data_IF_012000375838
#
_entry.id   IF_012000375838
#
_cell.length_a   1.000
_cell.length_b   1.000
_cell.length_c   1.000
_cell.angle_alpha   90.00
_cell.angle_beta   90.00
_cell.angle_gamma   90.00
#
_symmetry.space_group_name_H-M   'P 1'
#
loop_
_entity.id
_entity.type
_entity.pdbx_description
1 polymer ?
#
# COMPACT_ATOMS: atom_id res chain seq x y z
N UNK A 1 -3.66 15.97 -20.77
CA UNK A 1 -3.12 14.80 -19.83
C UNK A 1 -4.17 15.31 -18.51
N UNK A 2 -5.45 14.74 -18.27
CA UNK A 2 -5.85 14.45 -16.30
C UNK A 2 -5.26 14.27 -15.70
N UNK A 3 -4.80 14.75 -15.18
CA UNK A 3 -4.10 14.76 -13.82
C UNK A 3 -4.80 13.39 -13.10
N UNK A 4 -4.34 12.57 -12.66
CA UNK A 4 -4.57 11.41 -12.03
C UNK A 4 -4.77 11.81 -10.51
N UNK A 5 -5.75 11.62 -10.31
CA UNK A 5 -5.87 11.85 -8.97
C UNK A 5 -5.61 10.78 -7.79
N UNK A 6 -5.59 10.98 -6.71
CA UNK A 6 -5.37 10.27 -5.56
C UNK A 6 -7.00 9.74 -5.28
N UNK A 7 -7.48 8.31 -5.48
CA UNK A 7 -9.26 8.19 -6.00
C UNK A 7 -9.83 8.60 -4.34
N UNK A 8 -8.65 8.09 -3.24
CA UNK A 8 -9.16 8.10 -1.67
C UNK A 8 -9.07 9.69 -1.13
N UNK A 9 -8.54 10.70 -2.18
CA UNK A 9 -8.35 12.07 -1.19
C UNK A 9 -7.68 12.36 -0.36
N UNK A 10 -7.37 13.31 0.79
CA UNK A 10 -6.50 14.05 0.82
C UNK A 10 -7.05 14.41 3.00
N UNK A 11 -7.74 13.71 2.91
CA UNK A 11 -8.69 14.12 4.28
C UNK A 11 -7.91 13.70 5.71
N UNK A 12 -7.90 14.47 6.40
CA UNK A 12 -8.18 13.37 7.89
C UNK A 12 -8.22 11.83 7.96
N UNK A 13 -9.44 11.71 7.44
CA UNK A 13 -10.02 10.13 7.36
C UNK A 13 -9.01 9.45 6.91
N UNK A 14 -8.59 10.27 5.30
CA UNK A 14 -7.20 9.37 4.39
C UNK A 14 -6.36 8.83 5.38
N UNK A 15 -6.20 9.68 6.15
CA UNK A 15 -4.51 9.47 7.01
C UNK A 15 -5.19 8.47 7.59
N UNK A 16 -6.14 8.53 8.50
CA UNK A 16 -6.53 7.40 9.57
C UNK A 16 -6.84 6.01 8.95
N UNK A 17 -7.29 6.27 7.78
CA UNK A 17 -7.23 5.10 6.97
C UNK A 17 -5.95 4.53 6.51
N UNK A 18 -5.08 4.88 6.15
CA UNK A 18 -3.52 4.68 5.98
C UNK A 18 -2.72 4.49 7.04
N UNK A 19 -3.07 4.98 8.39
CA UNK A 19 -2.32 4.73 9.83
C UNK A 19 -2.78 3.16 9.79
N UNK A 20 -4.31 2.73 9.82
CA UNK A 20 -5.17 1.39 9.70
C UNK A 20 -4.07 0.30 8.88
N UNK A 21 -4.25 0.52 7.86
CA UNK A 21 -3.46 -0.01 6.88
C UNK A 21 -2.07 -0.44 6.87
N UNK A 22 -1.44 0.45 7.07
CA UNK A 22 0.12 0.19 7.35
C UNK A 22 0.65 -0.54 8.68
N UNK A 23 -0.18 -0.22 10.27
CA UNK A 23 -0.15 -1.78 10.89
C UNK A 23 -0.59 -2.47 10.62
N UNK A 24 -1.57 -2.94 9.55
CA UNK A 24 -2.07 -4.81 9.06
C UNK A 24 -1.07 -5.04 8.15
N UNK A 25 -0.75 -4.24 7.23
CA UNK A 25 -0.09 -4.97 6.50
C UNK A 25 1.56 -4.72 6.62
N UNK A 26 1.60 -4.20 7.83
CA UNK A 26 3.18 -3.89 8.40
C UNK A 26 3.89 -4.99 8.44
N UNK A 27 3.83 -6.75 8.79
CA UNK A 27 4.61 -7.13 8.93
C UNK A 27 4.75 -8.11 7.96
N UNK A 28 4.13 -8.20 6.41
CA UNK A 28 4.28 -8.39 5.15
C UNK A 28 5.44 -7.53 4.54
N UNK A 29 5.21 -6.31 4.75
CA UNK A 29 6.76 -5.27 4.18
C UNK A 29 7.79 -5.77 5.02
N UNK A 30 7.63 -5.86 6.45
CA UNK A 30 8.58 -6.10 7.11
C UNK A 30 9.38 -7.88 6.58
N UNK A 31 8.38 -8.39 6.01
CA UNK A 31 9.07 -9.92 6.01
C UNK A 31 9.88 -9.32 4.34
N UNK A 32 9.07 -8.66 3.18
CA UNK A 32 9.83 -8.12 2.46
C UNK A 32 11.32 -7.89 2.28
N UNK A 33 11.54 -6.58 3.56
CA UNK A 33 12.63 -5.81 3.47
C UNK A 33 13.70 -6.83 3.94
N UNK A 34 13.23 -8.13 4.98
CA UNK A 34 14.00 -9.23 5.15
C UNK A 34 14.35 -10.36 4.12
N UNK A 35 13.84 -10.13 3.00
CA UNK A 35 14.13 -11.02 1.92
C UNK A 35 14.65 -10.26 0.76
N UNK A 36 14.87 -8.77 0.85
CA UNK A 36 15.86 -7.84 0.32
C UNK A 36 17.05 -8.09 1.08
N UNK A 37 17.11 -8.50 2.22
CA UNK A 37 18.07 -8.46 2.92
C UNK A 37 19.04 -6.47 3.13
N UNK A 38 17.99 -5.82 3.21
CA UNK A 38 18.12 -4.85 4.04
C UNK A 38 18.75 -4.81 5.05
N UNK A 39 19.86 -3.82 5.46
CA UNK A 39 20.73 -3.91 6.64
C UNK A 39 21.61 -2.55 7.12
N UNK A 40 22.12 -2.46 8.05
CA UNK A 40 22.78 -1.09 8.30
C UNK A 40 23.30 -0.61 7.50
N UNK A 41 23.88 0.67 7.25
CA UNK A 41 23.92 1.42 6.45
C UNK A 41 23.58 1.77 5.39
N UNK A 42 22.42 1.04 4.50
CA UNK A 42 21.99 0.63 3.61
C UNK A 42 21.30 2.11 3.15
N UNK A 43 21.53 2.67 1.99
CA UNK A 43 20.54 4.11 1.28
C UNK A 43 19.03 2.66 0.66
N UNK A 44 18.05 3.63 0.98
CA UNK A 44 16.79 3.46 0.63
C UNK A 44 16.24 4.60 0.22
N UNK A 45 15.25 4.41 -1.28
CA UNK A 45 14.43 5.40 -1.90
C UNK A 45 12.88 4.41 -1.80
N UNK A 46 11.99 5.19 -1.77
CA UNK A 46 10.69 4.67 -0.96
C UNK A 46 10.06 5.39 -1.94
N UNK A 47 9.29 4.66 -2.88
CA UNK A 47 8.35 5.67 -4.29
C UNK A 47 6.92 5.31 -3.72
N UNK A 48 6.22 7.06 -3.62
CA UNK A 48 5.27 6.87 -3.22
C UNK A 48 5.01 6.80 -1.44
N UNK A 49 5.83 7.40 -1.01
CA UNK A 49 5.68 6.94 0.50
C UNK A 49 4.31 7.48 1.39
N UNK A 50 3.90 8.00 1.10
CA UNK A 50 2.34 8.72 1.69
C UNK A 50 3.11 8.85 2.86
N UNK A 51 2.38 9.00 4.29
CA UNK A 51 2.80 9.21 5.70
C UNK A 51 4.08 8.89 6.06
N UNK A 52 5.10 8.16 5.16
CA UNK A 52 6.20 7.78 5.76
C UNK A 52 6.21 6.07 6.40
N UNK A 53 5.06 5.14 6.59
CA UNK A 53 5.30 4.10 7.37
C UNK A 53 6.67 3.23 6.52
N UNK A 54 6.61 3.12 5.07
CA UNK A 54 7.84 2.20 4.88
C UNK A 54 8.53 2.63 4.96
N UNK A 55 8.70 4.47 5.04
CA UNK A 55 10.60 4.75 5.07
C UNK A 55 11.04 4.49 6.69
N UNK A 56 9.45 4.94 7.13
CA UNK A 56 10.16 4.50 9.18
C UNK A 56 10.27 3.19 9.22
N UNK A 57 9.66 2.36 8.42
CA UNK A 57 10.25 0.83 8.59
C UNK A 57 11.66 0.50 7.97
N UNK A 58 11.38 1.32 6.77
CA UNK A 58 13.04 1.13 6.20
C UNK A 58 14.35 1.59 7.00
N UNK A 59 13.86 2.70 7.92
CA UNK A 59 15.09 3.21 9.15
C UNK A 59 15.18 2.02 9.66
N UNK A 60 14.65 1.68 10.79
CA UNK A 60 14.81 0.70 11.48
C UNK A 60 15.98 -0.08 10.87
N UNK A 61 15.92 -0.92 9.76
CA UNK A 61 16.66 -1.61 9.47
C UNK A 61 18.05 -1.06 9.02
N UNK A 62 17.99 0.03 8.57
CA UNK A 62 19.10 0.79 7.58
C UNK A 62 19.88 1.13 8.95
N UNK A 63 19.60 1.48 9.94
CA UNK A 63 19.59 1.93 11.46
C UNK A 63 20.33 3.73 11.02
N UNK A 64 21.16 3.64 12.54
CA UNK A 64 21.73 5.11 12.06
C UNK A 64 22.69 6.41 11.09
N UNK A 65 23.45 5.05 10.73
CA UNK A 65 24.06 5.03 9.63
C UNK A 65 23.89 4.96 8.21
N UNK A 66 22.32 4.55 8.02
CA UNK A 66 22.00 4.54 6.68
C UNK A 66 21.12 5.63 6.27
N UNK A 67 20.57 5.55 4.96
CA UNK A 67 19.80 6.70 4.83
C UNK A 67 18.54 6.11 4.08
N UNK A 68 17.68 6.98 4.64
CA UNK A 68 15.84 6.89 3.51
C UNK A 68 15.82 8.05 3.25
N UNK A 69 15.48 8.25 1.71
CA UNK A 69 14.75 8.72 0.86
C UNK A 69 13.31 8.85 0.63
N UNK A 70 12.37 9.24 1.27
CA UNK A 70 10.77 9.07 1.00
C UNK A 70 10.03 10.26 0.01
N UNK A 71 9.85 9.54 -0.99
CA UNK A 71 9.21 10.32 -2.44
C UNK A 71 7.83 10.21 -2.06
N UNK A 72 7.11 11.43 -2.70
CA UNK A 72 5.25 11.63 -3.16
C UNK A 72 5.21 12.79 -3.93
N UNK A 73 4.02 13.04 -4.02
CA UNK A 73 3.44 14.00 -5.47
C UNK A 73 2.67 14.56 -4.44
N UNK A 74 2.38 14.34 -3.22
CA UNK A 74 1.77 15.19 -1.98
C UNK A 74 2.19 15.64 -0.57
N UNK A 75 2.36 17.12 -1.00
CA UNK A 75 3.29 17.91 0.17
C UNK A 75 2.41 17.77 0.95
N UNK A 76 1.36 17.47 1.62
CA UNK A 76 0.96 17.41 3.03
C UNK A 76 0.93 15.98 3.65
N UNK A 77 1.03 15.04 2.84
CA UNK A 77 1.00 13.79 3.32
C UNK A 77 2.46 13.98 3.70
N UNK A 78 3.42 14.55 2.98
CA UNK A 78 4.79 14.46 3.18
C UNK A 78 5.54 15.37 4.50
N UNK A 79 4.25 16.43 4.55
CA UNK A 79 4.75 17.08 5.99
C UNK A 79 4.38 16.16 7.19
N UNK A 80 3.33 15.75 7.24
CA UNK A 80 2.84 14.50 7.76
C UNK A 80 4.11 13.69 8.36
N UNK A 81 4.48 12.83 7.10
CA UNK A 81 5.74 11.97 7.54
C UNK A 81 6.95 12.39 7.75
N UNK A 82 6.89 13.65 7.95
CA UNK A 82 8.03 14.25 8.57
C UNK A 82 7.82 14.65 9.91
N UNK A 83 6.52 15.21 10.15
CA UNK A 83 6.42 15.13 11.67
C UNK A 83 6.40 13.98 12.35
N UNK A 84 6.00 13.00 12.06
CA UNK A 84 5.71 11.24 12.18
C UNK A 84 7.57 10.84 12.72
N UNK A 85 8.17 11.08 11.58
CA UNK A 85 9.36 10.70 11.89
C UNK A 85 10.36 11.51 12.53
N UNK A 86 10.17 12.52 12.78
CA UNK A 86 11.01 13.36 13.85
C UNK A 86 10.21 12.80 14.91
N UNK A 87 8.77 12.70 15.51
CA UNK A 87 8.38 12.14 16.13
C UNK A 87 9.28 10.57 16.90
N UNK A 88 9.57 10.30 16.17
CA UNK A 88 9.85 8.96 16.50
C UNK A 88 11.35 8.94 15.99
N UNK A 89 11.98 9.85 16.05
CA UNK A 89 13.63 10.35 16.39
C UNK A 89 14.32 9.63 15.41
N UNK A 90 14.07 9.55 14.36
CA UNK A 90 14.48 8.78 12.79
C UNK A 90 15.43 10.07 11.55
N UNK A 91 16.36 10.44 12.20
CA UNK A 91 16.75 12.34 11.81
C UNK A 91 17.77 11.51 10.13
N UNK A 92 17.61 10.10 9.97
CA UNK A 92 18.46 9.04 8.67
C UNK A 92 17.33 9.20 7.62
N UNK A 93 15.94 9.45 7.93
CA UNK A 93 14.64 9.95 6.93
C UNK A 93 14.43 11.25 6.54
N UNK A 94 14.81 11.44 5.43
CA UNK A 94 14.33 13.17 4.27
C UNK A 94 13.29 12.54 3.50
N UNK A 95 12.48 14.01 3.10
CA UNK A 95 11.23 13.26 2.51
C UNK A 95 11.24 14.64 0.95
N UNK A 96 10.61 14.14 0.25
CA UNK A 96 10.92 15.05 -1.35
C UNK A 96 9.70 15.28 -1.94
N UNK A 97 9.51 16.34 -2.22
CA UNK A 97 8.11 16.63 -3.07
C UNK A 97 8.15 16.55 -4.25
N UNK A 98 8.24 15.40 -5.06
CA UNK A 98 8.36 14.96 -6.45
C UNK A 98 7.62 13.68 -7.14
N UNK A 99 7.87 13.25 -8.42
CA UNK A 99 7.47 11.67 -8.79
C UNK A 99 9.01 11.29 -9.49
N UNK A 100 8.53 9.86 -9.22
CA UNK A 100 9.59 9.14 -9.57
C UNK A 100 10.51 9.16 -11.53
N UNK A 101 9.69 9.56 -12.09
CA UNK A 101 9.80 10.25 -13.58
C UNK A 101 10.67 11.91 -13.39
N UNK A 102 10.57 12.65 -12.22
CA UNK A 102 11.59 14.22 -12.23
C UNK A 102 12.13 14.08 -11.31
N UNK A 103 12.36 12.44 -10.44
CA UNK A 103 12.76 12.60 -9.39
C UNK A 103 14.83 12.19 -10.04
N UNK A 104 15.40 13.08 -9.66
CA UNK A 104 16.92 12.96 -9.83
C UNK A 104 17.56 12.97 -8.79
N UNK A 105 18.83 12.08 -8.95
CA UNK A 105 19.58 11.66 -7.56
C UNK A 105 21.30 11.46 -8.25
N UNK A 106 22.12 11.86 -7.49
CA UNK A 106 23.87 11.96 -7.98
C UNK A 106 23.60 10.48 -7.99
N UNK A 107 23.55 9.46 -6.44
CA UNK A 107 23.52 8.72 -5.79
C UNK A 107 22.04 7.58 -6.37
N UNK A 108 22.71 6.47 -6.26
CA UNK A 108 21.69 5.07 -6.57
C UNK A 108 21.29 5.29 -5.33
N UNK A 109 20.70 3.80 -4.70
CA UNK A 109 19.83 3.36 -3.85
C UNK A 109 20.32 2.03 -4.14
N UNK A 110 20.90 1.41 -2.51
CA UNK A 110 20.78 -0.35 -2.20
C UNK A 110 19.48 -0.86 -2.48
N UNK A 111 18.44 -0.15 -2.15
CA UNK A 111 16.90 -0.70 -2.32
C UNK A 111 16.17 0.93 -2.81
N UNK A 112 15.20 -0.09 -3.93
CA UNK A 112 14.33 1.43 -4.23
C UNK A 112 12.90 0.65 -4.23
N UNK A 113 11.73 0.75 -3.47
CA UNK A 113 10.87 0.20 -2.87
C UNK A 113 10.01 0.50 -3.02
N UNK A 114 8.41 0.19 -3.23
CA UNK A 114 7.32 1.41 -3.40
C UNK A 114 5.86 0.30 -2.98
N UNK A 115 5.51 0.48 -2.01
CA UNK A 115 3.71 -0.35 -1.72
C UNK A 115 2.75 0.45 -2.17
N UNK A 116 1.74 -0.31 -2.90
CA UNK A 116 0.74 0.08 -3.38
C UNK A 116 0.75 1.12 -4.08
N UNK A 117 1.22 1.26 -5.07
CA UNK A 117 2.13 2.47 -5.87
C UNK A 117 1.86 2.12 -7.44
N UNK A 118 1.87 0.57 -8.15
CA UNK A 118 1.91 0.03 -9.38
C UNK A 118 0.59 0.26 -9.99
N UNK A 119 -0.65 0.11 -9.33
CA UNK A 119 -1.70 0.11 -9.29
C UNK A 119 -2.49 1.63 -9.80
N UNK A 120 -1.73 2.79 -9.27
CA UNK A 120 -2.35 3.91 -9.62
C UNK A 120 -1.63 4.50 -10.99
N UNK A 121 -0.46 3.79 -11.43
CA UNK A 121 0.57 4.85 -12.45
C UNK A 121 -0.51 4.47 -13.73
N UNK A 122 -0.62 5.38 -15.03
CA UNK A 122 -0.86 5.35 -16.33
C UNK A 122 -0.23 4.17 -17.01
N UNK A 123 1.09 4.09 -16.33
CA UNK A 123 1.90 3.12 -17.20
C UNK A 123 3.33 2.68 -16.39
N UNK A 124 2.68 1.47 -15.54
CA UNK A 124 3.43 0.88 -14.74
C UNK A 124 4.89 0.43 -15.22
N UNK A 125 4.77 -0.18 -16.25
CA UNK A 125 6.06 -0.39 -16.76
C UNK A 125 7.32 0.39 -17.12
N UNK A 126 6.31 1.61 -17.34
CA UNK A 126 7.13 3.14 -17.61
C UNK A 126 8.14 3.59 -16.25
N UNK A 127 7.02 3.41 -15.12
CA UNK A 127 7.18 3.57 -13.59
C UNK A 127 8.48 2.81 -13.06
N UNK A 128 8.47 1.36 -13.38
CA UNK A 128 9.44 0.17 -13.24
C UNK A 128 10.94 0.70 -13.69
N UNK A 129 11.21 0.62 -15.08
CA UNK A 129 12.12 1.28 -15.51
C UNK A 129 12.69 2.73 -15.33
N UNK A 130 11.87 3.43 -14.96
CA UNK A 130 12.18 4.62 -13.92
C UNK A 130 12.84 4.74 -12.41
N UNK A 131 12.44 3.45 -12.22
CA UNK A 131 12.43 2.89 -10.73
C UNK A 131 14.44 2.04 -10.74
N UNK A 132 13.91 1.40 -11.49
CA UNK A 132 15.36 1.20 -12.18
C UNK A 132 16.59 1.41 -12.04
N UNK A 133 16.62 2.59 -12.68
CA UNK A 133 17.59 3.34 -13.10
C UNK A 133 18.11 4.08 -11.57
N UNK A 134 17.41 4.34 -10.17
CA UNK A 134 17.73 4.75 -9.03
C UNK A 134 18.65 3.46 -8.00
N UNK A 135 18.75 2.03 -9.23
CA UNK A 135 18.98 1.30 -8.25
C UNK A 135 20.49 0.89 -8.39
N UNK A 136 21.26 1.22 -7.53
CA UNK A 136 22.95 1.13 -7.67
C UNK A 136 23.32 -0.63 -8.00
N UNK A 137 23.95 -0.52 -8.64
CA UNK A 137 24.63 -1.74 -9.43
C UNK A 137 24.79 -3.22 -8.19
N UNK A 138 23.61 -4.16 -8.36
CA UNK A 138 23.96 -5.54 -7.40
C UNK A 138 23.06 -4.64 -6.28
N UNK A 139 22.58 -3.58 -5.90
CA UNK A 139 20.90 -3.30 -5.38
C UNK A 139 19.76 -3.73 -5.59
N UNK A 140 18.37 -3.71 -4.75
CA UNK A 140 17.73 -4.08 -5.16
C UNK A 140 16.46 -3.40 -5.26
N UNK A 141 15.51 -3.76 -6.30
CA UNK A 141 14.35 -3.26 -6.61
C UNK A 141 12.97 -4.18 -6.03
N UNK A 142 12.06 -3.86 -5.07
CA UNK A 142 10.88 -4.55 -4.79
C UNK A 142 9.74 -3.30 -4.54
N UNK A 143 8.21 -4.56 -4.80
CA UNK A 143 6.99 -3.79 -4.61
C UNK A 143 6.41 -4.46 -3.21
N UNK A 144 5.15 -4.33 -2.93
CA UNK A 144 4.08 -4.74 -1.84
C UNK A 144 2.82 -4.03 -2.55
N UNK A 145 2.08 -4.79 -3.07
CA UNK A 145 0.98 -4.60 -4.02
C UNK A 145 -0.04 -5.25 -3.56
N UNK A 146 -1.52 -4.47 -3.13
CA UNK A 146 -2.27 -5.38 -3.04
C UNK A 146 -3.32 -6.19 -4.37
N UNK A 147 -3.97 -7.38 -3.63
CA UNK A 147 -4.71 -8.09 -5.22
C UNK A 147 -6.23 -7.41 -4.79
N UNK A 148 -6.31 -6.83 -5.58
CA UNK A 148 -7.91 -5.80 -5.75
C UNK A 148 -8.37 -7.10 -6.30
N UNK A 149 -8.26 -8.20 -6.76
CA UNK A 149 -9.16 -9.53 -7.36
C UNK A 149 -9.76 -10.08 -6.50
N UNK A 150 -8.75 -10.20 -5.39
CA UNK A 150 -8.87 -11.23 -4.36
C UNK A 150 -10.17 -10.88 -3.40
N UNK A 151 -11.39 -11.31 -3.22
CA UNK A 151 -12.49 -11.20 -2.16
C UNK A 151 -12.00 -10.94 -0.97
N UNK A 152 -12.83 -10.73 -0.23
CA UNK A 152 -13.27 -10.56 1.12
C UNK A 152 -14.02 -11.49 1.62
N UNK A 153 -13.60 -12.97 2.04
CA UNK A 153 -14.07 -13.90 2.67
C UNK A 153 -14.33 -13.86 4.16
N UNK A 154 -15.02 -15.07 4.20
CA UNK A 154 -15.32 -15.47 6.29
C UNK A 154 -15.66 -16.60 6.26
N UNK A 155 -15.59 -17.46 7.51
CA UNK A 155 -15.86 -18.88 7.87
C UNK A 155 -16.42 -18.96 9.61
N UNK A 156 -17.42 -19.28 10.18
CA UNK A 156 -18.34 -19.37 9.13
C UNK A 156 -18.61 -17.84 8.45
N UNK A 157 -19.87 -17.72 7.30
CA UNK A 157 -20.02 -16.90 6.33
C UNK A 157 -20.63 -15.40 7.45
N UNK A 158 -20.21 -14.27 6.67
CA UNK A 158 -20.73 -13.01 7.34
C UNK A 158 -21.33 -12.19 6.31
N UNK A 159 -22.37 -12.20 6.12
CA UNK A 159 -23.06 -11.58 4.85
C UNK A 159 -22.38 -9.85 4.49
N UNK A 160 -22.49 -9.40 5.76
CA UNK A 160 -22.01 -7.99 5.53
C UNK A 160 -20.77 -7.85 5.77
N UNK A 161 -19.60 -8.55 5.92
CA UNK A 161 -18.41 -8.77 5.66
C UNK A 161 -17.70 -8.78 3.77
N UNK A 162 -18.41 -9.92 3.73
CA UNK A 162 -18.49 -10.47 2.09
C UNK A 162 -19.37 -8.94 0.72
N UNK A 163 -20.38 -8.71 1.42
CA UNK A 163 -21.34 -7.43 0.55
C UNK A 163 -20.21 -5.82 1.02
N UNK A 164 -19.60 -6.11 1.82
CA UNK A 164 -18.69 -4.56 2.41
C UNK A 164 -17.33 -4.72 1.32
N UNK A 165 -17.03 -6.27 1.11
CA UNK A 165 -15.75 -6.41 0.48
C UNK A 165 -15.74 -6.18 -0.85
N UNK A 166 -17.29 -6.95 -1.72
CA UNK A 166 -17.38 -6.68 -2.75
C UNK A 166 -17.81 -5.41 -2.70
N UNK A 167 -18.69 -4.00 -2.64
CA UNK A 167 -18.31 -3.02 -2.70
C UNK A 167 -16.75 -2.27 -3.07
N UNK A 168 -15.79 -2.50 -1.80
CA UNK A 168 -14.02 -1.82 -1.95
C UNK A 168 -13.72 -2.62 -3.46
N UNK A 169 -14.23 -3.89 -3.62
CA UNK A 169 -13.64 -4.10 -4.63
C UNK A 169 -14.10 -3.54 -6.41
N UNK A 170 -15.11 -3.58 -6.22
CA UNK A 170 -15.97 -2.90 -7.43
C UNK A 170 -15.47 -1.19 -7.41
N UNK A 171 -15.34 -0.54 -6.80
CA UNK A 171 -14.67 0.63 -6.34
C UNK A 171 -13.13 1.24 -6.25
N UNK A 172 -12.74 -0.27 -6.51
CA UNK A 172 -11.23 0.01 -6.63
C UNK A 172 -10.89 -0.45 -7.97
N UNK A 173 -11.48 -1.42 -8.29
CA UNK A 173 -11.23 -1.68 -9.82
C UNK A 173 -11.33 -0.55 -10.88
N UNK A 174 -12.77 -0.11 -10.21
CA UNK A 174 -13.18 1.18 -11.58
C UNK A 174 -12.64 2.38 -11.30
N UNK A 175 -11.41 2.33 -10.33
CA UNK A 175 -10.27 3.60 -9.98
C UNK A 175 -9.30 3.68 -10.50
N UNK A 176 -9.07 2.24 -10.14
CA UNK A 176 -6.90 2.25 -10.73
C UNK A 176 -6.97 1.23 -11.70
N UNK A 177 -6.62 2.67 -12.53
CA UNK A 177 -6.05 1.91 -14.18
C UNK A 177 -4.70 0.34 -14.02
N UNK A 178 -4.40 0.44 -13.15
CA UNK A 178 -4.30 -1.53 -13.24
C UNK A 178 -4.56 -1.95 -12.00
N UNK A 179 -5.71 -2.28 -11.95
CA UNK A 179 -6.03 -3.05 -10.35
C UNK A 179 -5.60 -4.18 -10.27
N UNK A 180 -5.09 -5.05 -11.34
CA UNK A 180 -4.49 -6.50 -11.91
C UNK A 180 -2.76 -6.55 -12.03
N UNK A 181 -2.53 -5.34 -11.74
CA UNK A 181 -0.86 -5.67 -11.48
C UNK A 181 -0.33 -6.36 -10.78
N UNK A 182 -0.78 -6.63 -9.86
CA UNK A 182 -0.34 -7.46 -8.66
C UNK A 182 -0.27 -9.11 -8.72
N UNK A 183 -1.41 -9.14 -10.21
CA UNK A 183 -1.14 -10.42 -10.83
C UNK A 183 -0.39 -10.96 -12.28
N UNK A 184 0.27 -9.81 -12.25
CA UNK A 184 1.00 -9.69 -13.53
C UNK A 184 2.65 -8.81 -13.46
N UNK A 185 2.90 -9.26 -12.36
CA UNK A 185 4.30 -8.35 -11.55
C UNK A 185 5.75 -9.15 -12.53
N UNK A 186 5.60 -10.84 -12.50
CA UNK A 186 6.68 -11.07 -13.46
C UNK A 186 6.68 -10.54 -15.32
N UNK A 187 5.30 -10.13 -15.54
CA UNK A 187 5.29 -10.06 -16.65
C UNK A 187 5.98 -8.02 -17.20
N UNK A 188 5.31 -7.40 -15.93
CA UNK A 188 5.32 -5.69 -15.60
C UNK A 188 7.52 -6.14 -15.42
N UNK A 189 8.01 -6.97 -14.68
CA UNK A 189 9.33 -6.42 -14.59
C UNK A 189 9.98 -7.23 -15.77
N UNK A 190 9.65 -8.40 -16.73
CA UNK A 190 10.18 -8.55 -18.08
C UNK A 190 10.22 -7.01 -18.92
N UNK A 191 8.62 -6.46 -18.86
CA UNK A 191 8.65 -5.63 -19.90
C UNK A 191 9.45 -3.78 -19.48
N UNK A 192 9.70 -4.51 -18.54
CA UNK A 192 10.40 -2.89 -18.27
C UNK A 192 11.98 -3.29 -18.15
N UNK A 193 12.54 -4.55 -18.55
CA UNK A 193 13.73 -4.88 -19.04
C UNK A 193 14.43 -5.10 -17.29
N UNK A 194 13.84 -5.46 -16.08
CA UNK A 194 14.19 -6.00 -14.83
C UNK A 194 14.42 -7.52 -14.72
N UNK A 195 15.42 -7.99 -14.56
CA UNK A 195 15.05 -9.82 -13.96
C UNK A 195 14.08 -9.85 -13.53
N UNK A 196 13.85 -11.60 -13.58
CA UNK A 196 12.64 -11.68 -13.22
C UNK A 196 12.75 -12.02 -11.73
N UNK A 197 11.04 -11.42 -11.40
CA UNK A 197 11.56 -10.87 -10.12
C UNK A 197 11.11 -12.61 -8.98
N UNK A 198 11.43 -12.97 -7.40
CA UNK A 198 10.89 -13.52 -6.92
C UNK A 198 10.11 -12.90 -6.09
N UNK A 199 9.06 -14.01 -6.54
CA UNK A 199 7.81 -13.35 -5.55
C UNK A 199 7.18 -14.27 -3.92
N UNK A 200 6.77 -13.76 -3.08
CA UNK A 200 5.56 -14.35 -2.55
C UNK A 200 4.29 -13.56 -1.97
N UNK A 201 3.40 -14.12 -1.66
CA UNK A 201 2.33 -13.89 -1.51
C UNK A 201 1.85 -14.17 -0.08
N UNK A 202 0.67 -13.60 0.62
CA UNK A 202 0.35 -13.85 1.99
C UNK A 202 -1.36 -13.43 1.48
N UNK A 203 -1.90 -14.03 2.40
CA UNK A 203 -3.52 -13.67 2.74
C UNK A 203 -4.06 -13.06 3.97
N UNK A 204 -3.99 -12.14 4.35
CA UNK A 204 -4.30 -11.40 5.96
C UNK A 204 -5.87 -11.74 6.12
N UNK A 205 -5.84 -11.85 7.66
CA UNK A 205 -6.46 -13.38 8.26
C UNK A 205 -6.94 -12.16 9.52
N UNK A 206 -8.09 -12.15 9.92
CA UNK A 206 -8.40 -11.39 11.04
C UNK A 206 -9.67 -11.83 11.86
N UNK A 207 -10.34 -11.29 12.87
CA UNK A 207 -11.38 -12.00 13.41
C UNK A 207 -11.38 -11.52 15.09
N UNK A 208 -12.24 -11.78 15.96
CA UNK A 208 -12.37 -11.63 17.44
C UNK A 208 -12.59 -9.88 17.60
N UNK A 209 -12.89 -9.63 18.93
CA UNK A 209 -13.55 -8.39 19.46
C UNK A 209 -12.58 -7.28 18.85
N UNK A 210 -11.41 -7.41 18.91
CA UNK A 210 -10.29 -6.25 18.69
C UNK A 210 -9.46 -5.99 17.60
N UNK A 211 -10.00 -6.77 16.43
CA UNK A 211 -9.60 -6.94 15.37
C UNK A 211 -9.37 -5.62 14.47
N UNK A 212 -8.33 -4.92 13.96
CA UNK A 212 -7.99 -3.56 13.37
C UNK A 212 -8.78 -3.86 11.94
N UNK A 213 -9.15 -4.84 11.50
CA UNK A 213 -9.47 -4.87 10.35
C UNK A 213 -11.21 -4.02 9.88
N UNK A 214 -11.90 -4.07 11.19
CA UNK A 214 -12.91 -3.79 11.15
C UNK A 214 -13.50 -2.08 10.92
N UNK A 215 -12.28 -1.52 11.48
CA UNK A 215 -12.17 0.35 11.53
C UNK A 215 -11.29 -0.11 9.71
N UNK A 216 -10.47 -0.87 9.43
CA UNK A 216 -8.92 -0.46 8.27
C UNK A 216 -10.51 -0.15 7.01
N UNK A 217 -11.58 -1.22 6.75
CA UNK A 217 -12.28 -2.20 6.00
C UNK A 217 -13.47 -1.03 6.00
N UNK A 218 -14.49 -0.53 7.27
CA UNK A 218 -15.10 0.44 7.63
C UNK A 218 -14.98 1.88 6.52
N UNK A 219 -13.33 2.25 7.01
CA UNK A 219 -12.99 3.65 6.61
C UNK A 219 -12.66 3.73 5.43
N UNK A 220 -12.16 2.44 4.74
CA UNK A 220 -12.03 2.04 3.36
C UNK A 220 -13.27 2.25 2.35
N UNK A 221 -14.03 1.90 3.06
CA UNK A 221 -15.36 1.72 1.97
C UNK A 221 -16.23 3.26 1.86
N UNK A 222 -15.42 3.65 3.25
CA UNK A 222 -16.23 5.48 3.25
C UNK A 222 -15.38 6.26 2.32
N UNK A 223 -14.22 5.81 2.21
CA UNK A 223 -12.97 6.48 1.42
C UNK A 223 -13.53 6.34 -0.25
N UNK A 224 -14.41 5.66 -0.54
CA UNK A 224 -14.63 5.37 -1.84
C UNK A 224 -15.92 4.99 -2.02
N UNK A 225 -17.18 5.61 -1.44
CA UNK A 225 -18.24 6.07 -1.99
C UNK A 225 -18.12 7.01 -2.89
N UNK A 226 -17.70 8.39 -2.97
CA UNK A 226 -17.51 8.99 -3.95
C UNK A 226 -17.29 8.03 -5.68
N UNK A 227 -16.45 7.62 -5.41
CA UNK A 227 -16.52 6.36 -6.66
C UNK A 227 -17.48 5.81 -7.06
N UNK A 228 -18.03 5.00 -6.24
CA UNK A 228 -18.98 4.00 -5.91
C UNK A 228 -20.52 4.72 -6.63
N UNK A 229 -20.29 5.95 -6.00
CA UNK A 229 -21.31 7.10 -6.96
C UNK A 229 -21.39 7.62 -8.52
N UNK A 230 -19.98 7.45 -8.43
CA UNK A 230 -19.71 8.14 -9.85
C UNK A 230 -19.60 6.96 -10.96
N UNK A 231 -20.03 5.53 -10.50
CA UNK A 231 -20.00 4.70 -11.22
C UNK A 231 -21.36 3.67 -11.29
N UNK A 232 -22.65 4.82 -10.20
CA UNK A 232 -23.76 4.27 -10.57
C UNK A 232 -24.25 3.05 -9.63
N UNK A 233 -23.35 2.49 -8.79
CA UNK A 233 -23.59 2.31 -7.64
C UNK A 233 -24.74 2.10 -6.71
N UNK A 234 -25.58 1.47 -5.96
CA UNK A 234 -26.36 1.91 -5.28
C UNK A 234 -25.61 0.87 -3.89
N UNK A 235 -25.46 1.97 -2.84
CA UNK A 235 -24.78 2.05 -1.82
C UNK A 235 -25.79 1.64 -0.49
N UNK A 236 -27.33 1.70 -0.66
CA UNK A 236 -28.10 1.90 -0.14
C UNK A 236 -28.41 0.80 1.20
N UNK A 237 -28.00 -0.29 0.59
CA UNK A 237 -27.79 -1.84 1.50
C UNK A 237 -26.37 -1.24 3.03
N UNK A 238 -25.98 -0.39 2.71
CA UNK A 238 -25.11 -0.27 3.45
C UNK A 238 -25.41 1.02 4.87
N UNK A 239 -27.02 0.80 4.75
CA UNK A 239 -27.15 1.95 5.60
C UNK A 239 -26.64 2.25 7.07
N UNK A 240 -26.56 3.63 7.47
CA UNK A 240 -25.76 3.30 8.55
C UNK A 240 -24.09 3.44 8.51
N UNK A 241 -23.25 3.87 7.30
CA UNK A 241 -22.19 3.60 7.01
C UNK A 241 -21.17 4.43 8.40
N UNK A 242 -21.45 5.57 8.96
CA UNK A 242 -20.95 5.64 10.35
C UNK A 242 -21.15 4.73 11.37
N UNK A 243 -21.71 3.67 11.38
CA UNK A 243 -21.50 2.46 12.37
C UNK A 243 -20.88 0.96 11.59
N UNK A 244 -20.72 1.14 10.75
CA UNK A 244 -20.25 0.10 9.63
C UNK A 244 -19.13 -1.08 10.77
N UNK A 245 -18.15 -0.11 11.74
CA UNK A 245 -17.14 -0.44 12.05
C UNK A 245 -17.72 -1.38 13.32
N UNK A 246 -18.57 -1.33 14.37
CA UNK A 246 -19.29 -1.65 15.07
C UNK A 246 -20.29 -2.95 14.72
N UNK A 247 -21.24 -2.76 13.34
CA UNK A 247 -21.31 -3.48 12.80
C UNK A 247 -20.71 -4.79 12.54
N UNK A 248 -19.68 -4.63 11.87
CA UNK A 248 -18.87 -5.67 11.21
C UNK A 248 -18.35 -6.37 12.48
N UNK A 249 -17.86 -5.72 13.48
CA UNK A 249 -17.48 -6.34 15.07
C UNK A 249 -18.52 -7.53 15.43
N UNK A 250 -19.76 -7.14 15.41
CA UNK A 250 -21.02 -7.57 16.12
C UNK A 250 -20.87 -8.85 15.60
N UNK A 251 -21.58 -8.32 14.27
CA UNK A 251 -21.58 -9.58 13.42
C UNK A 251 -20.56 -10.47 13.26
N UNK A 252 -19.21 -10.22 13.09
CA UNK A 252 -18.21 -11.09 13.06
C UNK A 252 -18.24 -11.69 14.34
N UNK A 253 -18.15 -11.17 15.60
CA UNK A 253 -17.70 -11.59 16.79
C UNK A 253 -19.49 -13.06 17.14
N UNK A 254 -20.01 -12.65 17.04
CA UNK A 254 -21.65 -13.04 17.09
C UNK A 254 -21.84 -14.47 16.13
N UNK A 255 -20.63 -14.43 14.94
CA UNK A 255 -20.66 -15.69 14.24
C UNK A 255 -19.73 -16.73 14.53
N UNK A 256 -18.51 -15.88 15.35
CA UNK A 256 -17.87 -16.67 15.83
C UNK A 256 -16.66 -17.21 14.45
N UNK A 257 -16.62 -15.67 13.73
CA UNK A 257 -15.86 -16.05 12.17
C UNK A 257 -14.78 -15.75 12.18
N UNK A 258 -13.60 -16.37 11.78
CA UNK A 258 -12.88 -15.71 10.77
C UNK A 258 -12.93 -15.01 9.76
N UNK A 259 -12.23 -13.98 9.60
CA UNK A 259 -12.13 -13.09 8.61
C UNK A 259 -11.34 -12.92 7.74
N UNK A 260 -10.81 -12.91 6.72
CA UNK A 260 -10.24 -12.90 5.04
C UNK A 260 -10.13 -11.90 4.91
N UNK A 261 -8.90 -10.72 4.33
CA UNK A 261 -8.63 -9.27 3.41
C UNK A 261 -8.23 -9.94 2.27
N UNK A 262 -8.05 -8.72 1.75
CA UNK A 262 -7.42 -8.66 0.24
C UNK A 262 -6.15 -9.96 0.47
N UNK A 263 -5.58 -10.54 -0.67
CA UNK A 263 -4.13 -10.81 -0.29
C UNK A 263 -2.87 -9.57 -1.04
N UNK A 264 -2.33 -9.74 -0.22
CA UNK A 264 -1.14 -9.21 -0.31
C UNK A 264 0.11 -9.87 -1.37
N UNK A 265 0.91 -9.76 -2.04
CA UNK A 265 1.71 -9.94 -2.83
C UNK A 265 3.04 -8.47 -3.46
N UNK A 266 4.72 -9.58 -2.94
CA UNK A 266 5.42 -9.21 -2.94
C UNK A 266 6.11 -9.45 -3.85
N UNK A 267 7.15 -8.11 -4.51
CA UNK A 267 7.96 -9.14 -5.77
C UNK A 267 9.59 -8.49 -5.81
N UNK A 268 10.70 -8.93 -5.86
CA UNK A 268 11.64 -8.00 -5.67
C UNK A 268 12.62 -8.89 -6.75
N UNK A 269 13.40 -8.15 -7.50
CA UNK A 269 14.70 -8.55 -8.23
C UNK A 269 16.03 -7.57 -7.51
N UNK A 270 17.30 -8.47 -7.82
CA UNK A 270 18.60 -8.31 -8.12
C UNK A 270 18.57 -7.78 -9.59
N UNK A 271 19.51 -6.28 -9.05
CA UNK A 271 20.16 -5.94 -10.80
C UNK A 271 21.48 -5.40 -10.70
#
# INVERSE_FOLDING_TARGET
MKKLEYVFGHSQREIQRLIYQAAIVKPVTERLLRRVKLGSGMRVLDLGCGAGDVSMLAAQFVGPTGLVVGIDRNRDVLALAAERAHAAELPQITFKQTSVESFSSQETFDLVIGRYILAHQSDPVGFLRAAARLVSKGGSIAFHEIRVLQMFDSAPPVPLWQVTGNFIQMASQSALPHHDVSDRLIESFSEAGLPEPNLFGETLVGGGIDSPFYAWVAETLQSLLPQLARIGIPFGELVGIETLEGRLREAVVAARSQIVGPGEVCAWAKT
#
